data_IF_822734290597
#
_entry.id   IF_822734290597
#
_cell.length_a   1.000
_cell.length_b   1.000
_cell.length_c   1.000
_cell.angle_alpha   90.00
_cell.angle_beta   90.00
_cell.angle_gamma   90.00
#
_symmetry.space_group_name_H-M   'P 1'
#
loop_
_entity.id
_entity.type
_entity.pdbx_description
1 polymer ?
#
# COMPACT_ATOMS: atom_id res chain seq x y z
N UNK A 1 -33.70 -1.38 -34.24
CA UNK A 1 -32.48 -1.15 -34.47
C UNK A 1 -32.15 -1.98 -32.96
N UNK A 2 -31.29 -2.73 -32.95
CA UNK A 2 -30.33 -2.87 -31.95
C UNK A 2 -29.15 -2.15 -31.66
N UNK A 3 -28.60 -1.36 -31.16
CA UNK A 3 -27.51 -1.10 -31.19
C UNK A 3 -26.41 -2.06 -30.52
N UNK A 4 -25.58 -3.03 -31.27
CA UNK A 4 -24.73 -3.48 -30.85
C UNK A 4 -23.94 -2.13 -29.98
N UNK A 5 -23.58 -2.46 -28.07
CA UNK A 5 -22.85 -1.93 -27.67
C UNK A 5 -21.17 -2.81 -28.33
N UNK A 6 -20.66 -1.94 -28.86
CA UNK A 6 -19.31 -2.62 -28.85
C UNK A 6 -18.68 -3.13 -27.63
N UNK A 7 -18.64 -3.96 -27.13
CA UNK A 7 -17.89 -4.15 -26.10
C UNK A 7 -16.33 -4.12 -26.25
N UNK A 8 -16.20 -4.45 -27.22
CA UNK A 8 -14.81 -4.10 -27.68
C UNK A 8 -14.23 -2.57 -27.66
N UNK A 9 -15.36 -1.97 -28.12
CA UNK A 9 -15.32 -0.17 -28.08
C UNK A 9 -14.66 0.35 -26.71
N UNK A 10 -15.52 -0.54 -25.63
CA UNK A 10 -15.38 0.13 -24.16
C UNK A 10 -14.02 -0.69 -23.24
N UNK A 11 -13.62 -1.61 -23.92
CA UNK A 11 -12.44 -2.49 -23.85
C UNK A 11 -11.34 -1.49 -24.76
N UNK A 12 -11.50 -1.01 -25.72
CA UNK A 12 -10.51 -0.19 -26.76
C UNK A 12 -10.18 0.88 -25.97
N UNK A 13 -11.21 1.47 -25.49
CA UNK A 13 -11.07 3.18 -24.59
C UNK A 13 -10.42 3.48 -23.35
N UNK A 14 -9.96 2.13 -22.49
CA UNK A 14 -9.45 1.82 -21.28
C UNK A 14 -8.12 1.20 -21.85
N UNK A 15 -7.89 0.66 -23.27
CA UNK A 15 -6.68 0.60 -23.40
C UNK A 15 -5.80 1.60 -24.33
N UNK A 16 -6.03 2.82 -24.71
CA UNK A 16 -5.67 3.68 -25.12
C UNK A 16 -4.69 4.72 -24.34
N UNK A 17 -3.68 4.14 -23.47
CA UNK A 17 -2.61 5.24 -23.14
C UNK A 17 -1.39 4.12 -22.42
N UNK A 18 -0.35 4.24 -22.92
CA UNK A 18 0.67 3.98 -22.01
C UNK A 18 0.98 2.93 -20.97
N UNK A 19 1.05 2.00 -21.12
CA UNK A 19 1.82 1.44 -19.76
C UNK A 19 1.63 2.01 -18.73
N UNK A 20 0.29 2.28 -18.08
CA UNK A 20 -0.06 3.04 -17.14
C UNK A 20 0.22 1.92 -15.38
N UNK A 21 1.63 2.10 -14.67
CA UNK A 21 2.53 1.46 -13.89
C UNK A 21 1.30 1.51 -12.56
N UNK A 22 1.09 0.70 -11.68
CA UNK A 22 0.65 0.59 -10.62
C UNK A 22 -0.10 1.50 -9.55
N UNK A 23 1.32 2.67 -9.38
CA UNK A 23 0.38 3.98 -8.84
C UNK A 23 0.32 5.00 -9.48
N UNK A 24 -0.32 4.74 -11.04
CA UNK A 24 -1.24 5.35 -11.77
C UNK A 24 -2.72 5.30 -11.62
N UNK A 25 -2.72 3.65 -11.32
CA UNK A 25 -4.32 3.41 -10.78
C UNK A 25 -4.78 4.04 -9.81
N UNK A 26 -4.24 4.42 -8.58
CA UNK A 26 -4.43 4.99 -7.42
C UNK A 26 -5.01 6.41 -8.24
N UNK A 27 -4.42 7.20 -8.61
CA UNK A 27 -4.48 8.43 -9.21
C UNK A 27 -5.71 8.39 -10.00
N UNK A 28 -6.08 7.33 -11.17
CA UNK A 28 -7.05 7.22 -12.11
C UNK A 28 -8.67 7.22 -11.79
N UNK A 29 -8.22 6.39 -9.96
CA UNK A 29 -9.83 6.08 -9.81
C UNK A 29 -9.76 7.43 -8.66
N UNK A 30 -9.26 7.84 -8.07
CA UNK A 30 -9.49 8.93 -7.33
C UNK A 30 -9.96 10.10 -8.30
N UNK A 31 -9.44 10.44 -9.23
CA UNK A 31 -9.30 11.55 -10.74
C UNK A 31 -11.09 11.10 -10.93
N UNK A 32 -11.17 10.23 -11.14
CA UNK A 32 -12.64 9.07 -12.02
C UNK A 32 -14.04 9.19 -10.88
N UNK A 33 -13.70 8.99 -9.47
CA UNK A 33 -14.61 8.55 -8.70
C UNK A 33 -13.98 9.86 -7.34
N UNK A 34 -14.10 11.00 -7.68
CA UNK A 34 -13.66 12.26 -6.47
C UNK A 34 -14.04 11.50 -4.97
N UNK A 35 -15.51 11.25 -4.61
CA UNK A 35 -16.15 11.30 -3.84
C UNK A 35 -15.54 9.70 -2.72
N UNK A 36 -14.62 9.11 -3.52
CA UNK A 36 -14.21 8.00 -2.93
C UNK A 36 -13.38 8.47 -1.92
N UNK A 37 -12.88 9.16 -1.36
CA UNK A 37 -11.37 9.79 -0.79
C UNK A 37 -11.82 10.46 -0.17
N UNK A 38 -11.78 10.62 1.66
CA UNK A 38 -11.53 11.97 2.31
C UNK A 38 -10.44 11.87 3.15
N UNK A 39 -10.47 13.32 3.35
CA UNK A 39 -9.43 13.39 4.38
C UNK A 39 -9.56 13.58 5.51
N UNK A 40 -8.96 13.06 6.69
CA UNK A 40 -8.63 12.80 7.93
C UNK A 40 -9.02 13.64 8.54
N UNK A 41 -9.83 14.05 9.81
CA UNK A 41 -9.76 15.40 10.64
C UNK A 41 -9.65 14.47 12.12
N UNK A 42 -8.53 14.88 12.81
CA UNK A 42 -9.42 14.25 14.16
C UNK A 42 -10.29 13.72 15.01
N UNK A 43 -11.44 14.78 13.89
CA UNK A 43 -12.71 14.65 15.02
C UNK A 43 -13.56 13.96 14.19
N UNK A 44 -13.65 13.35 12.69
CA UNK A 44 -14.41 12.54 11.88
C UNK A 44 -14.29 11.33 11.61
N UNK A 45 -13.19 10.85 12.07
CA UNK A 45 -13.19 9.19 11.77
C UNK A 45 -13.87 8.12 12.13
N UNK A 46 -14.52 7.44 11.41
CA UNK A 46 -15.20 6.49 11.35
C UNK A 46 -14.46 5.42 12.55
N UNK A 47 -15.70 4.59 13.42
CA UNK A 47 -14.93 3.85 14.35
C UNK A 47 -14.33 2.28 13.52
N UNK A 48 -13.39 1.96 13.93
CA UNK A 48 -13.36 0.71 12.80
C UNK A 48 -13.14 -1.03 14.07
N UNK A 49 -13.52 -1.72 13.69
CA UNK A 49 -13.25 -3.02 13.98
C UNK A 49 -11.70 -3.85 14.62
N UNK A 50 -11.47 -3.55 13.04
CA UNK A 50 -9.85 -4.48 12.48
C UNK A 50 -9.46 -3.38 11.92
N UNK A 51 -7.73 -3.07 12.48
CA UNK A 51 -6.96 -2.21 11.45
C UNK A 51 -5.65 -3.13 11.09
N UNK A 52 -5.59 -3.49 9.38
CA UNK A 52 -4.51 -4.07 8.87
C UNK A 52 -3.30 -3.09 8.93
N UNK A 53 -2.29 -3.30 8.97
CA UNK A 53 -0.91 -2.96 8.56
C UNK A 53 -0.12 -3.66 7.49
N UNK A 54 0.13 -2.68 6.36
CA UNK A 54 1.56 -3.57 5.41
C UNK A 54 2.67 -2.66 6.12
N UNK A 55 3.68 -3.44 6.91
CA UNK A 55 4.42 -3.03 7.55
C UNK A 55 6.16 -2.76 6.66
N UNK A 56 5.89 -3.37 5.02
CA UNK A 56 6.87 -3.21 4.19
C UNK A 56 6.75 -1.97 4.19
N UNK A 57 5.67 -0.86 3.52
CA UNK A 57 5.32 0.43 3.14
C UNK A 57 6.10 1.40 4.78
N UNK A 58 5.85 0.92 5.80
CA UNK A 58 6.14 1.43 7.15
C UNK A 58 7.95 1.81 6.91
N UNK A 59 8.25 0.30 6.85
CA UNK A 59 10.13 -0.39 6.98
C UNK A 59 10.54 0.99 6.38
N UNK A 60 10.47 0.74 4.80
CA UNK A 60 11.21 1.42 3.85
C UNK A 60 10.47 2.95 4.22
N UNK A 61 9.43 3.74 4.00
CA UNK A 61 9.06 4.73 4.40
C UNK A 61 10.06 5.60 5.88
N UNK A 62 10.54 4.77 7.01
CA UNK A 62 11.09 5.03 8.21
C UNK A 62 12.63 4.77 8.11
N UNK A 63 13.19 3.92 6.74
CA UNK A 63 14.42 3.55 6.72
C UNK A 63 15.10 4.25 5.67
N UNK A 64 14.28 4.86 4.77
CA UNK A 64 15.29 5.95 4.01
C UNK A 64 13.75 6.62 3.15
N UNK A 65 13.71 7.83 3.30
CA UNK A 65 12.18 8.53 2.77
C UNK A 65 12.81 9.08 1.42
N UNK A 66 14.01 9.51 1.18
CA UNK A 66 13.78 9.31 -0.26
C UNK A 66 15.20 9.09 -0.35
N UNK A 67 15.44 8.03 -1.71
CA UNK A 67 16.01 7.55 -2.38
C UNK A 67 17.50 8.32 -2.99
N UNK A 68 17.46 9.54 -3.32
CA UNK A 68 17.80 10.36 -4.01
C UNK A 68 19.05 11.29 -3.24
N UNK A 69 18.77 11.12 -1.96
CA UNK A 69 19.24 11.71 -0.98
C UNK A 69 20.82 10.68 -0.61
N UNK A 70 21.85 10.99 -1.49
CA UNK A 70 23.24 10.22 -1.32
C UNK A 70 23.63 9.99 0.34
N UNK A 71 23.76 11.51 0.89
CA UNK A 71 23.95 11.93 2.56
C UNK A 71 23.44 11.42 3.76
N UNK A 72 22.16 11.12 2.83
CA UNK A 72 21.14 10.75 4.50
C UNK A 72 21.34 9.55 4.91
N UNK A 73 22.01 9.30 6.39
CA UNK A 73 22.42 8.57 7.46
C UNK A 73 21.60 8.21 8.18
N UNK A 74 21.32 7.28 8.27
CA UNK A 74 20.17 6.52 9.83
C UNK A 74 20.87 5.30 10.77
N UNK A 75 20.86 5.76 11.76
CA UNK A 75 21.38 3.82 12.13
C UNK A 75 19.88 2.59 12.66
N UNK A 76 20.23 1.67 13.26
CA UNK A 76 19.21 0.64 12.85
C UNK A 76 18.28 0.95 14.33
N UNK A 77 18.86 1.64 15.14
CA UNK A 77 18.18 1.56 16.89
C UNK A 77 17.06 3.14 16.07
N UNK A 78 17.71 3.96 15.18
CA UNK A 78 16.60 4.97 14.87
C UNK A 78 15.40 5.28 13.75
N UNK A 79 16.05 3.65 13.27
CA UNK A 79 14.68 2.92 12.10
C UNK A 79 13.93 2.79 13.08
N UNK A 80 14.08 1.72 14.01
CA UNK A 80 12.96 0.84 14.76
C UNK A 80 12.27 2.15 15.38
N UNK A 81 12.98 3.27 16.56
CA UNK A 81 11.95 4.01 16.96
C UNK A 81 10.88 4.64 16.17
N UNK A 82 11.66 4.98 14.63
CA UNK A 82 10.35 5.59 13.91
C UNK A 82 9.78 4.86 13.28
N UNK A 83 10.00 3.10 13.59
CA UNK A 83 8.97 2.76 12.88
C UNK A 83 7.79 2.45 13.89
N UNK A 84 8.47 2.31 15.14
CA UNK A 84 7.26 2.30 16.28
C UNK A 84 6.52 3.47 16.30
N UNK A 85 7.11 4.23 16.48
CA UNK A 85 6.13 5.97 16.70
C UNK A 85 5.52 5.94 15.37
N UNK A 86 5.22 5.73 14.21
CA UNK A 86 4.71 5.39 13.28
C UNK A 86 3.41 4.49 13.37
N UNK A 87 3.50 3.19 14.11
CA UNK A 87 2.84 2.37 14.36
C UNK A 87 1.96 2.84 15.13
N UNK A 88 2.19 3.37 16.41
CA UNK A 88 1.28 4.44 17.75
C UNK A 88 0.58 5.26 16.67
N UNK A 89 1.18 5.84 15.85
CA UNK A 89 0.69 7.12 15.55
C UNK A 89 -0.69 6.38 14.24
N UNK A 90 -0.72 5.43 13.50
CA UNK A 90 -1.82 4.21 13.03
C UNK A 90 -2.82 4.54 14.05
N UNK A 91 -2.14 3.51 14.63
CA UNK A 91 -2.96 2.69 15.57
C UNK A 91 -3.89 3.83 16.58
N UNK A 92 -3.45 5.03 17.23
CA UNK A 92 -4.11 6.53 18.00
C UNK A 92 -5.08 7.03 16.66
N UNK A 93 -5.05 7.05 15.35
CA UNK A 93 -5.75 8.11 14.77
C UNK A 93 -6.85 6.83 14.48
N UNK A 94 -6.66 5.46 14.25
CA UNK A 94 -8.32 4.47 13.62
C UNK A 94 -8.69 3.51 14.88
N UNK A 95 -8.03 3.70 16.30
CA UNK A 95 -8.61 3.38 17.24
C UNK A 95 -9.23 1.94 17.14
N UNK A 96 -8.61 0.68 16.23
CA UNK A 96 -9.37 -0.57 16.31
C UNK A 96 -9.87 -1.18 17.25
N UNK A 97 -10.93 -1.09 17.07
CA UNK A 97 -11.85 -2.24 18.65
C UNK A 97 -11.52 -3.28 19.04
N UNK A 98 -11.10 -4.07 18.00
CA UNK A 98 -11.10 -5.84 17.77
C UNK A 98 -9.67 -6.55 18.02
N UNK A 99 -9.49 -5.94 16.41
CA UNK A 99 -8.44 -6.81 15.64
C UNK A 99 -7.37 -5.71 15.73
N UNK A 100 -6.21 -6.20 16.06
CA UNK A 100 -4.70 -4.89 15.00
C UNK A 100 -3.89 -5.86 14.91
N UNK A 101 -3.21 -5.91 13.20
CA UNK A 101 -2.98 -7.19 12.76
C UNK A 101 -1.82 -5.91 11.96
N UNK A 102 -0.66 -6.75 12.39
CA UNK A 102 0.99 -6.38 11.36
C UNK A 102 1.16 -7.34 10.66
N UNK A 103 1.33 -6.89 9.22
CA UNK A 103 1.44 -8.11 8.16
C UNK A 103 3.37 -7.40 7.84
N UNK A 104 3.92 -8.00 8.28
CA UNK A 104 5.34 -8.28 7.58
C UNK A 104 5.53 -9.44 6.11
N UNK A 105 6.36 -9.01 5.36
CA UNK A 105 6.19 -9.84 3.82
C UNK A 105 6.91 -11.04 4.72
N UNK A 106 6.64 -12.33 4.16
CA UNK A 106 7.88 -13.36 4.41
C UNK A 106 8.33 -13.85 2.89
N UNK A 107 8.57 -15.40 2.56
CA UNK A 107 8.95 -15.57 1.72
C UNK A 107 8.12 -15.76 0.29
N UNK A 108 8.23 -14.76 -0.82
CA UNK A 108 7.37 -14.82 -1.28
C UNK A 108 7.48 -15.52 -2.79
N UNK A 109 6.56 -15.78 -3.62
CA UNK A 109 6.30 -16.03 -4.54
C UNK A 109 7.35 -16.42 -5.73
N UNK A 110 8.18 -16.97 -6.96
CA UNK A 110 9.22 -16.84 -8.39
C UNK A 110 8.71 -15.87 -8.78
N UNK A 111 7.43 -15.74 -9.25
CA UNK A 111 7.18 -14.34 -9.53
C UNK A 111 7.13 -12.75 -9.24
N UNK A 112 6.49 -12.48 -7.50
CA UNK A 112 7.30 -11.53 -6.94
C UNK A 112 8.81 -11.53 -6.45
N UNK A 113 9.21 -12.52 -7.10
CA UNK A 113 10.80 -12.53 -6.21
C UNK A 113 11.48 -11.99 -7.91
N UNK A 114 11.06 -12.56 -8.73
CA UNK A 114 11.56 -11.93 -9.76
C UNK A 114 11.88 -10.37 -10.52
N UNK A 115 10.54 -9.52 -10.20
CA UNK A 115 10.20 -8.49 -9.89
C UNK A 115 10.89 -7.68 -8.86
N UNK A 116 10.83 -8.18 -7.86
CA UNK A 116 11.55 -7.92 -6.35
C UNK A 116 13.37 -8.03 -6.65
N UNK A 117 13.90 -8.77 -7.41
CA UNK A 117 15.21 -8.66 -7.76
C UNK A 117 15.61 -7.62 -9.12
N UNK A 118 14.57 -7.43 -9.98
CA UNK A 118 14.67 -6.70 -11.20
C UNK A 118 14.63 -4.84 -10.43
N UNK A 119 13.95 -5.09 -9.08
CA UNK A 119 13.47 -3.65 -8.41
C UNK A 119 15.44 -3.25 -7.92
N UNK A 120 15.70 -3.87 -7.21
CA UNK A 120 16.47 -4.40 -6.51
C UNK A 120 17.91 -4.11 -7.02
N UNK A 121 18.07 -4.55 -7.95
CA UNK A 121 19.07 -4.57 -9.24
C UNK A 121 19.19 -3.32 -9.52
N UNK A 122 17.95 -2.44 -10.37
CA UNK A 122 17.79 -0.94 -10.81
C UNK A 122 18.48 -0.11 -9.75
N UNK A 123 17.94 -0.27 -8.48
CA UNK A 123 17.96 0.75 -7.10
C UNK A 123 19.53 0.73 -6.72
N UNK A 124 19.93 -0.58 -6.87
CA UNK A 124 21.62 -0.39 -6.51
C UNK A 124 22.85 -0.12 -7.39
N UNK A 125 22.11 -0.21 -9.00
CA UNK A 125 22.80 0.45 -9.68
C UNK A 125 22.46 1.71 -9.56
N UNK A 126 21.15 2.50 -9.72
CA UNK A 126 21.21 3.91 -9.52
C UNK A 126 21.57 4.56 -8.41
N UNK A 127 22.21 3.86 -7.04
CA UNK A 127 22.61 4.19 -6.40
C UNK A 127 23.85 4.26 -6.33
N UNK A 128 24.95 3.45 -6.91
CA UNK A 128 26.05 3.71 -7.30
C UNK A 128 26.34 4.87 -8.46
N UNK A 129 25.06 4.71 -9.70
CA UNK A 129 25.47 5.93 -10.18
C UNK A 129 25.29 7.41 -9.71
N UNK A 130 24.47 7.68 -8.83
CA UNK A 130 24.64 8.84 -7.89
C UNK A 130 25.17 9.31 -7.22
N UNK A 131 26.39 7.70 -6.57
CA UNK A 131 27.62 7.96 -5.85
C UNK A 131 28.65 8.47 -6.81
N UNK A 132 28.83 7.83 -7.88
CA UNK A 132 29.97 8.96 -8.68
C UNK A 132 29.54 9.76 -9.07
N UNK A 133 28.52 10.36 -9.35
CA UNK A 133 28.14 11.56 -10.04
C UNK A 133 28.19 12.58 -8.76
N UNK A 134 28.10 12.52 -6.81
CA UNK A 134 28.77 13.08 -6.21
C UNK A 134 30.03 13.44 -6.31
N UNK A 135 30.66 12.49 -6.53
CA UNK A 135 31.79 12.10 -6.05
C UNK A 135 32.59 12.91 -7.63
N UNK A 136 32.32 12.95 -9.10
CA UNK A 136 32.69 13.71 -9.86
C UNK A 136 32.88 15.50 -9.21
N UNK A 137 31.49 15.31 -8.66
CA UNK A 137 31.19 17.35 -8.44
C UNK A 137 32.06 17.57 -7.35
N UNK A 138 33.25 16.55 -6.83
CA UNK A 138 33.74 16.91 -5.84
C UNK A 138 33.58 17.11 -4.53
N UNK A 139 31.59 16.80 -4.03
CA UNK A 139 31.17 17.00 -2.74
C UNK A 139 31.37 15.81 -1.85
N UNK A 140 31.92 16.30 -0.41
CA UNK A 140 32.39 15.70 0.72
C UNK A 140 30.80 14.51 0.75
N UNK A 141 31.82 13.66 0.90
CA UNK A 141 30.25 12.44 1.46
C UNK A 141 30.34 12.34 2.90
N UNK A 142 29.42 11.66 3.63
CA UNK A 142 29.63 11.35 5.21
C UNK A 142 30.20 10.42 5.15
N UNK A 143 30.93 10.10 6.53
CA UNK A 143 31.95 8.84 6.61
C UNK A 143 31.12 7.96 7.23
N UNK A 144 30.27 7.88 7.29
CA UNK A 144 29.31 6.55 8.04
C UNK A 144 28.77 5.82 6.76
N UNK A 145 28.36 4.29 6.76
CA UNK A 145 27.53 3.78 5.85
C UNK A 145 26.28 4.30 5.44
N UNK A 146 25.94 4.01 4.22
CA UNK A 146 24.70 4.38 4.26
C UNK A 146 23.90 2.98 4.36
N UNK A 147 22.55 3.50 4.84
CA UNK A 147 21.79 2.06 5.26
C UNK A 147 21.51 1.65 3.86
N UNK A 148 21.65 -0.20 3.85
CA UNK A 148 21.83 -1.03 2.41
C UNK A 148 19.68 -1.45 2.71
N UNK A 149 19.22 -1.26 1.74
CA UNK A 149 17.63 -1.23 1.98
C UNK A 149 17.26 -2.69 1.17
N UNK A 150 18.38 -3.64 1.12
CA UNK A 150 18.08 -5.32 0.22
C UNK A 150 18.37 -5.85 1.66
N UNK A 151 18.54 -5.60 3.27
CA UNK A 151 18.43 -5.97 4.28
C UNK A 151 16.77 -6.04 4.46
N UNK A 152 16.26 -5.38 3.64
CA UNK A 152 14.44 -5.05 3.97
C UNK A 152 14.09 -6.84 3.08
N UNK A 153 14.34 -8.03 3.76
CA UNK A 153 14.15 -9.26 3.10
C UNK A 153 14.10 -10.14 4.65
N UNK A 154 12.70 -11.23 4.23
CA UNK A 154 12.84 -12.46 4.68
C UNK A 154 14.40 -12.85 4.70
N UNK A 155 14.72 -13.75 6.27
CA UNK A 155 16.04 -13.81 6.48
C UNK A 155 17.36 -13.34 6.80
N UNK A 156 16.94 -11.95 6.91
CA UNK A 156 18.32 -11.12 7.04
C UNK A 156 18.36 -11.11 8.48
N UNK A 157 19.26 -10.26 9.23
CA UNK A 157 19.83 -10.30 10.11
C UNK A 157 18.72 -8.76 10.69
N UNK A 158 18.38 -8.25 10.16
CA UNK A 158 17.94 -6.97 10.38
C UNK A 158 16.31 -6.66 11.13
N UNK A 159 15.54 -8.37 9.49
CA UNK A 159 14.41 -8.24 9.73
C UNK A 159 14.50 -9.43 10.89
N UNK A 160 15.02 -9.93 10.96
CA UNK A 160 14.94 -10.95 12.45
C UNK A 160 15.00 -10.28 13.91
N UNK A 161 16.07 -9.04 13.94
CA UNK A 161 16.22 -8.44 15.18
C UNK A 161 14.55 -7.47 14.78
N UNK A 162 14.53 -6.86 14.17
CA UNK A 162 13.00 -6.17 13.63
C UNK A 162 11.90 -6.49 14.75
N UNK A 163 11.90 -8.32 14.37
CA UNK A 163 10.68 -9.17 14.38
C UNK A 163 10.59 -9.12 15.93
N UNK A 164 11.85 -9.95 16.93
CA UNK A 164 12.36 -9.21 17.93
C UNK A 164 11.30 -8.19 18.41
N UNK A 165 12.24 -7.22 18.66
CA UNK A 165 11.45 -5.68 18.91
C UNK A 165 10.41 -5.71 18.39
N UNK A 166 9.69 -5.61 17.63
CA UNK A 166 7.92 -5.61 17.51
C UNK A 166 7.65 -7.05 18.05
N UNK A 167 7.54 -7.64 18.06
CA UNK A 167 6.87 -8.63 19.40
C UNK A 167 7.47 -8.17 20.57
N UNK A 168 8.15 -7.74 21.17
CA UNK A 168 8.23 -6.90 22.82
C UNK A 168 7.28 -6.29 22.77
N UNK A 169 7.81 -5.33 21.81
CA UNK A 169 6.85 -3.70 21.85
C UNK A 169 4.99 -4.33 21.88
N UNK A 170 4.99 -5.49 20.94
CA UNK A 170 3.32 -5.93 20.87
C UNK A 170 3.02 -6.10 22.20
N UNK A 171 3.70 -7.06 22.90
CA UNK A 171 3.70 -7.49 24.37
C UNK A 171 3.05 -6.70 24.72
N UNK A 172 3.87 -5.78 25.09
CA UNK A 172 3.19 -4.37 26.08
C UNK A 172 1.73 -3.33 25.67
N UNK A 173 1.17 -3.89 24.55
CA UNK A 173 0.48 -3.05 23.90
C UNK A 173 -0.77 -3.88 23.24
N UNK A 174 -0.80 -5.30 23.15
CA UNK A 174 -1.88 -6.28 22.81
C UNK A 174 -0.97 -7.57 22.94
N UNK A 175 -1.91 -8.48 24.30
CA UNK A 175 -1.31 -9.91 24.05
C UNK A 175 -2.21 -10.54 22.89
N UNK A 176 -1.14 -10.76 22.04
CA UNK A 176 -2.58 -12.26 20.83
C UNK A 176 -1.29 -12.67 20.13
N UNK A 177 -1.08 -14.34 20.22
CA UNK A 177 -0.08 -14.72 18.44
C UNK A 177 -0.98 -14.90 17.09
N UNK A 178 -0.42 -14.27 16.46
CA UNK A 178 -1.00 -14.87 14.94
C UNK A 178 0.35 -14.69 13.75
N UNK A 179 0.53 -15.63 13.10
CA UNK A 179 1.14 -15.56 11.97
C UNK A 179 0.29 -15.77 11.01
N UNK A 180 -0.63 -15.02 10.50
CA UNK A 180 -1.61 -15.48 8.99
C UNK A 180 -1.59 -14.30 7.92
N UNK A 181 -1.61 -14.25 7.23
CA UNK A 181 -1.61 -13.13 5.71
C UNK A 181 -2.81 -12.16 5.85
N UNK A 182 -2.97 -11.02 5.99
CA UNK A 182 -4.06 -10.13 5.94
C UNK A 182 -5.17 -10.90 5.72
N UNK A 183 -5.42 -11.37 4.18
CA UNK A 183 -6.51 -11.76 3.21
C UNK A 183 -6.67 -12.99 3.60
N UNK A 184 -5.72 -13.81 4.24
CA UNK A 184 -6.18 -15.32 4.89
C UNK A 184 -6.75 -14.88 6.20
N UNK A 185 -6.32 -14.00 7.13
CA UNK A 185 -7.09 -14.05 8.24
C UNK A 185 -9.05 -13.66 8.02
N UNK A 186 -8.83 -11.93 7.44
CA UNK A 186 -10.40 -12.20 7.15
C UNK A 186 -10.98 -13.53 6.37
N UNK A 187 -10.32 -14.21 5.45
CA UNK A 187 -11.25 -15.36 4.53
C UNK A 187 -11.32 -16.46 6.25
N UNK A 188 -10.46 -16.48 6.86
CA UNK A 188 -10.86 -17.61 8.22
C UNK A 188 -11.78 -16.95 9.20
N UNK A 189 -11.87 -15.73 9.61
CA UNK A 189 -12.93 -15.26 10.20
C UNK A 189 -14.17 -15.43 9.71
N UNK A 190 -14.59 -15.00 8.20
CA UNK A 190 -15.72 -14.95 7.83
C UNK A 190 -16.12 -16.77 7.90
N UNK A 191 -15.79 -17.38 7.87
CA UNK A 191 -15.86 -19.20 8.43
C UNK A 191 -16.45 -19.12 9.54
N UNK A 192 -15.50 -18.87 10.56
CA UNK A 192 -16.32 -18.78 11.61
C UNK A 192 -17.51 -18.53 11.97
N UNK A 193 -18.22 -19.78 13.47
CA UNK A 193 -19.78 -19.49 13.66
C UNK A 193 -19.71 -17.93 14.64
N UNK A 194 -20.69 -17.33 14.14
CA UNK A 194 -20.92 -16.06 14.84
C UNK A 194 -20.08 -14.74 14.32
N UNK A 195 -19.22 -14.80 13.35
CA UNK A 195 -19.10 -14.29 12.67
C UNK A 195 -19.82 -12.41 11.98
N UNK A 196 -19.32 -11.71 12.62
CA UNK A 196 -20.60 -10.06 12.30
C UNK A 196 -20.25 -9.62 10.73
N UNK A 197 -20.95 -10.19 10.18
CA UNK A 197 -20.84 -9.33 8.29
C UNK A 197 -20.96 -7.72 8.82
N UNK A 198 -21.44 -6.85 9.97
CA UNK A 198 -21.00 -6.10 9.81
C UNK A 198 -19.85 -5.26 10.33
N UNK A 199 -18.77 -6.25 10.35
CA UNK A 199 -17.05 -5.76 11.12
C UNK A 199 -17.25 -4.72 9.78
N UNK A 200 -16.21 -3.48 10.57
CA UNK A 200 -15.49 -2.71 9.85
C UNK A 200 -14.04 -2.70 9.71
N UNK A 201 -13.20 -3.17 8.80
CA UNK A 201 -12.06 -3.24 8.28
C UNK A 201 -11.24 -2.16 7.62
N UNK A 202 -10.38 -1.56 8.13
CA UNK A 202 -9.46 -0.16 8.04
C UNK A 202 -8.41 -1.22 7.28
N UNK A 203 -7.50 -1.03 6.26
CA UNK A 203 -6.02 -1.52 6.02
C UNK A 203 -5.40 -0.23 5.52
N UNK A 204 -3.83 -0.19 5.91
CA UNK A 204 -3.16 0.96 5.96
C UNK A 204 -2.08 -0.05 4.60
N UNK A 205 -1.92 0.92 3.45
CA UNK A 205 -0.72 0.80 2.85
C UNK A 205 -0.91 1.55 1.49
N UNK A 206 0.06 1.61 0.87
CA UNK A 206 0.22 2.92 -0.60
C UNK A 206 0.34 1.57 -1.47
N UNK A 207 0.14 0.75 -1.71
CA UNK A 207 0.72 -0.41 -2.62
C UNK A 207 -1.13 -0.27 -3.29
N UNK A 208 -1.67 -0.42 -4.63
CA UNK A 208 -2.64 -0.31 -5.60
C UNK A 208 -2.91 -1.59 -5.37
N UNK A 209 -2.31 -2.86 -4.98
CA UNK A 209 -2.49 -3.97 -4.86
C UNK A 209 -3.63 -4.57 -3.68
N UNK A 210 -3.34 -3.42 -2.73
CA UNK A 210 -4.02 -3.47 -1.38
C UNK A 210 -5.56 -3.33 -1.74
N UNK A 211 -5.87 -1.91 -2.64
CA UNK A 211 -7.61 -2.01 -3.17
C UNK A 211 -7.76 -2.94 -3.77
N UNK A 212 -7.38 -3.77 -4.88
CA UNK A 212 -8.27 -4.99 -5.40
C UNK A 212 -8.08 -6.16 -4.27
N UNK A 213 -7.10 -6.48 -3.57
CA UNK A 213 -7.49 -7.48 -2.37
C UNK A 213 -8.42 -6.47 -1.48
N UNK A 214 -8.49 -5.41 -1.28
CA UNK A 214 -9.42 -4.99 -0.53
C UNK A 214 -11.24 -4.89 -1.24
N UNK A 215 -10.85 -4.77 -2.65
CA UNK A 215 -12.61 -5.12 -3.11
C UNK A 215 -12.50 -6.86 -3.50
N UNK A 216 -11.35 -7.75 -3.48
CA UNK A 216 -11.33 -9.14 -3.57
C UNK A 216 -12.07 -9.60 -1.89
N UNK A 217 -11.91 -9.14 -1.04
CA UNK A 217 -12.32 -9.27 0.33
C UNK A 217 -13.84 -9.78 0.49
N UNK A 218 -14.50 -8.96 -0.30
CA UNK A 218 -15.99 -8.57 -0.54
C UNK A 218 -16.69 -8.41 0.92
N UNK A 219 -16.13 -7.83 1.73
CA UNK A 219 -16.37 -7.24 2.78
C UNK A 219 -16.98 -5.91 2.80
N UNK A 220 -18.25 -5.78 3.10
CA UNK A 220 -19.17 -4.74 2.65
C UNK A 220 -18.71 -3.16 3.13
N UNK A 221 -18.07 -3.41 4.98
CA UNK A 221 -17.35 -2.01 5.15
C UNK A 221 -15.88 -1.97 5.19
N UNK A 222 -15.17 -1.69 4.00
CA UNK A 222 -13.54 -1.62 4.06
C UNK A 222 -13.06 -0.51 3.47
N UNK A 223 -12.57 -0.04 4.29
CA UNK A 223 -11.18 1.38 3.83
C UNK A 223 -10.31 1.45 3.69
N UNK A 224 -9.19 1.81 3.19
CA UNK A 224 -7.78 2.04 3.22
C UNK A 224 -7.69 3.18 3.38
N UNK A 225 -6.63 3.40 4.63
CA UNK A 225 -5.82 3.94 5.27
C UNK A 225 -4.87 4.32 4.00
N UNK A 226 -4.63 5.56 3.79
CA UNK A 226 -3.71 6.31 3.17
C UNK A 226 -2.58 7.49 3.12
N UNK A 227 -1.28 7.76 2.99
CA UNK A 227 -1.17 9.00 2.91
C UNK A 227 -1.26 10.09 1.74
N UNK A 228 -1.25 11.03 2.03
CA UNK A 228 -1.41 12.53 1.11
C UNK A 228 -0.35 12.46 0.40
N UNK A 229 -0.67 12.44 -0.75
CA UNK A 229 0.49 12.16 -2.04
C UNK A 229 0.53 13.30 -2.74
N UNK A 230 1.09 14.07 -2.35
CA UNK A 230 1.19 15.26 -2.74
C UNK A 230 2.03 15.83 -4.30
N UNK A 231 1.53 15.52 -5.33
CA UNK A 231 2.13 15.43 -6.92
C UNK A 231 2.52 16.18 -7.21
N UNK A 232 2.23 17.67 -6.77
CA UNK A 232 3.19 19.04 -6.88
C UNK A 232 3.60 19.24 -5.96
N UNK A 233 4.96 18.32 -5.51
CA UNK A 233 6.21 19.58 -4.87
C UNK A 233 7.05 20.27 -6.12
N UNK A 234 7.31 21.62 -5.17
CA UNK A 234 7.66 22.80 -5.96
C UNK A 234 9.09 21.72 -5.85
N UNK A 235 9.83 22.46 -7.07
CA UNK A 235 11.14 21.96 -7.45
C UNK A 235 12.22 22.83 -5.92
N UNK A 236 12.83 22.03 -5.29
CA UNK A 236 13.43 22.43 -4.49
C UNK A 236 14.07 23.68 -4.87
N UNK A 237 13.66 24.85 -3.95
CA UNK A 237 14.77 26.15 -3.91
C UNK A 237 16.03 26.10 -3.55
N UNK A 238 16.87 26.48 -4.58
CA UNK A 238 18.44 26.49 -4.77
C UNK A 238 18.65 27.47 -3.43
N UNK A 239 18.60 27.24 -2.16
CA UNK A 239 19.22 27.92 -1.12
C UNK A 239 19.86 27.27 -0.23
N UNK A 240 20.94 27.07 0.41
CA UNK A 240 21.82 26.95 1.00
C UNK A 240 21.13 26.34 2.65
N UNK A 241 20.72 26.01 3.23
CA UNK A 241 20.35 25.26 4.50
C UNK A 241 18.98 24.90 4.46
N UNK A 242 18.57 23.66 4.34
CA UNK A 242 17.64 22.83 5.27
C UNK A 242 18.08 21.44 4.33
N UNK A 243 18.55 20.96 5.69
CA UNK A 243 18.60 19.03 5.72
C UNK A 243 16.90 18.90 5.35
N UNK A 244 16.80 17.72 4.19
CA UNK A 244 15.68 17.51 4.17
C UNK A 244 14.82 17.10 5.02
N UNK A 245 13.99 17.67 5.81
CA UNK A 245 13.35 16.97 6.65
C UNK A 245 12.97 16.32 7.02
N UNK A 246 12.96 15.38 8.20
CA UNK A 246 12.40 14.32 8.24
C UNK A 246 11.03 14.25 8.43
N UNK A 247 9.96 13.40 7.21
CA UNK A 247 8.92 14.02 7.34
C UNK A 247 8.03 14.11 8.76
N UNK A 248 7.73 15.15 9.35
CA UNK A 248 7.76 15.06 10.54
C UNK A 248 6.32 14.51 10.85
N UNK A 249 6.15 13.38 11.14
CA UNK A 249 4.94 12.42 11.76
C UNK A 249 3.56 13.19 12.03
N UNK A 250 3.90 14.28 12.86
CA UNK A 250 2.68 15.27 12.80
C UNK A 250 2.08 16.38 11.83
N UNK A 251 2.96 16.53 10.59
CA UNK A 251 2.31 16.63 9.48
C UNK A 251 1.68 15.93 7.99
N UNK A 252 2.04 14.61 8.13
CA UNK A 252 1.43 13.43 7.60
C UNK A 252 0.06 13.61 7.65
N UNK A 253 -0.42 13.89 5.93
CA UNK A 253 -2.19 14.15 6.25
C UNK A 253 -2.63 12.43 6.15
N UNK A 254 -3.86 12.05 6.31
CA UNK A 254 -3.92 10.96 5.90
C UNK A 254 -5.56 11.18 5.15
N UNK A 255 -5.21 10.00 3.88
CA UNK A 255 -6.59 10.14 3.37
C UNK A 255 -7.41 8.56 3.45
N UNK A 256 -8.82 8.52 3.59
CA UNK A 256 -9.61 7.42 4.30
C UNK A 256 -10.10 7.14 2.56
N UNK A 257 -9.84 5.95 2.00
CA UNK A 257 -10.87 5.66 0.58
C UNK A 257 -11.83 4.74 0.78
N UNK A 258 -12.49 4.68 0.61
CA UNK A 258 -13.93 4.05 0.86
C UNK A 258 -13.85 3.19 -0.06
N UNK A 259 -14.04 1.90 0.29
CA UNK A 259 -14.06 0.46 -1.04
C UNK A 259 -15.59 0.21 -1.07
N UNK A 260 -16.37 0.68 -0.02
CA UNK A 260 -17.93 0.53 -0.04
C UNK A 260 -18.63 1.66 -0.87
N UNK A 261 -18.07 2.82 -1.11
CA UNK A 261 -18.19 3.27 -2.48
C UNK A 261 -17.90 3.40 -3.86
N UNK A 262 -16.59 2.34 -3.81
CA UNK A 262 -15.93 2.05 -5.13
C UNK A 262 -16.57 0.82 -5.60
N UNK A 263 -17.13 0.32 -4.58
CA UNK A 263 -18.24 -1.01 -5.02
C UNK A 263 -19.53 -0.28 -6.24
N UNK A 264 -20.08 0.82 -4.91
CA UNK A 264 -21.28 1.49 -5.67
C UNK A 264 -21.33 1.79 -6.95
N UNK A 265 -20.06 2.55 -7.34
CA UNK A 265 -19.63 3.81 -8.30
C UNK A 265 -19.26 2.39 -9.65
N UNK A 266 -18.61 1.10 -9.15
CA UNK A 266 -18.34 0.33 -9.99
C UNK A 266 -19.79 -0.43 -10.51
N UNK A 267 -20.49 -0.92 -9.47
CA UNK A 267 -22.42 -1.42 -9.92
C UNK A 267 -22.56 -0.54 -11.03
N UNK A 268 -22.59 0.78 -10.39
CA UNK A 268 -23.56 2.10 -11.70
C UNK A 268 -23.04 2.17 -12.74
N UNK A 269 -21.57 2.32 -12.70
CA UNK A 269 -21.01 2.22 -14.51
C UNK A 269 -21.45 0.77 -15.01
N UNK A 270 -21.20 -0.43 -14.34
CA UNK A 270 -21.84 -1.28 -14.96
C UNK A 270 -22.89 -2.01 -15.22
N UNK A 271 -23.76 -0.98 -14.59
CA UNK A 271 -25.72 -1.15 -14.47
C UNK A 271 -26.13 -1.28 -16.00
N UNK A 272 -25.59 -0.41 -16.92
CA UNK A 272 -26.08 -1.21 -18.42
C UNK A 272 -26.05 -2.63 -18.72
N UNK A 273 -25.22 -3.11 -18.48
CA UNK A 273 -24.73 -4.42 -18.95
C UNK A 273 -24.86 -5.89 -17.59
N UNK A 274 -25.72 -5.12 -16.91
CA UNK A 274 -26.75 -6.11 -16.10
C UNK A 274 -27.72 -7.19 -16.82
N UNK A 275 -27.73 -7.01 -17.90
CA UNK A 275 -28.37 -8.12 -18.59
C UNK A 275 -27.30 -9.25 -19.19
N UNK A 276 -26.20 -9.25 -18.91
CA UNK A 276 -25.23 -9.55 -19.26
C UNK A 276 -24.32 -10.84 -18.13
N UNK A 277 -24.33 -9.75 -16.77
CA UNK A 277 -24.12 -10.00 -15.80
C UNK A 277 -24.96 -10.32 -14.34
N UNK A 278 -25.34 -11.30 -14.34
CA UNK A 278 -26.42 -11.84 -13.22
C UNK A 278 -26.00 -11.33 -11.95
N UNK A 279 -24.58 -11.25 -11.43
CA UNK A 279 -24.65 -10.58 -9.87
C UNK A 279 -23.55 -9.46 -10.04
N UNK A 280 -23.68 -8.77 -9.19
CA UNK A 280 -22.69 -7.65 -8.96
C UNK A 280 -21.52 -8.31 -8.29
N UNK A 281 -21.25 -9.49 -7.96
CA UNK A 281 -19.67 -9.51 -7.83
C UNK A 281 -19.15 -9.75 -9.32
N UNK A 282 -20.08 -10.51 -9.92
CA UNK A 282 -19.50 -10.84 -11.41
C UNK A 282 -18.85 -9.72 -12.28
N UNK A 283 -19.37 -8.70 -11.70
CA UNK A 283 -18.66 -7.38 -12.52
C UNK A 283 -17.41 -6.54 -12.10
N UNK A 284 -17.26 -7.58 -10.70
CA UNK A 284 -16.19 -6.79 -10.21
C UNK A 284 -14.92 -7.52 -10.43
N UNK A 285 -15.03 -8.73 -10.62
CA UNK A 285 -14.15 -10.01 -10.95
C UNK A 285 -13.76 -9.69 -12.24
N UNK A 286 -14.60 -8.88 -13.33
CA UNK A 286 -14.33 -8.76 -14.74
C UNK A 286 -13.57 -7.26 -14.37
N UNK A 287 -14.22 -6.08 -13.79
CA UNK A 287 -13.09 -5.43 -13.54
C UNK A 287 -11.79 -5.78 -13.60
N UNK A 288 -11.64 -6.65 -12.22
CA UNK A 288 -10.65 -7.11 -11.52
C UNK A 288 -9.81 -7.55 -12.74
N UNK A 289 -10.12 -8.39 -13.07
CA UNK A 289 -9.44 -9.34 -14.49
C UNK A 289 -9.47 -8.03 -15.99
N UNK A 290 -10.04 -7.24 -16.20
CA UNK A 290 -9.29 -6.05 -17.08
C UNK A 290 -8.18 -5.47 -16.68
N UNK A 291 -8.10 -5.00 -15.21
CA UNK A 291 -7.05 -4.56 -14.58
C UNK A 291 -5.80 -5.34 -14.53
N UNK A 292 -5.97 -6.58 -14.88
CA UNK A 292 -4.60 -7.47 -14.70
C UNK A 292 -4.08 -7.48 -16.56
N UNK A 293 -5.14 -7.11 -17.46
CA UNK A 293 -4.66 -7.55 -18.82
C UNK A 293 -3.98 -6.52 -19.11
N UNK A 294 -4.65 -5.10 -17.98
CA UNK A 294 -3.76 -3.72 -18.68
C UNK A 294 -2.77 -3.43 -18.00
N UNK A 295 -2.37 -4.77 -17.22
CA UNK A 295 -1.03 -4.50 -16.71
C UNK A 295 -0.84 -3.49 -15.04
N UNK A 296 -2.25 -3.31 -15.07
CA UNK A 296 -1.90 -3.08 -13.40
C UNK A 296 -2.10 -3.55 -12.51
N UNK A 297 -1.67 -4.58 -12.61
CA UNK A 297 -1.87 -6.11 -11.45
C UNK A 297 -1.01 -7.38 -11.86
N UNK A 298 -0.50 -7.69 -10.90
CA UNK A 298 0.44 -9.23 -11.24
C UNK A 298 -0.13 -10.17 -11.85
N UNK A 299 0.16 -10.54 -12.95
CA UNK A 299 0.15 -12.12 -13.19
C UNK A 299 0.04 -13.15 -12.01
N UNK A 300 -1.23 -13.04 -11.39
CA UNK A 300 -0.38 -14.09 -10.69
C UNK A 300 -1.83 -14.12 -9.65
N UNK A 301 -2.60 -13.67 -9.62
CA UNK A 301 -4.04 -13.59 -9.31
C UNK A 301 -5.39 -15.15 -9.86
N UNK A 302 -4.88 -15.14 -10.58
CA UNK A 302 -5.38 -17.07 -11.35
C UNK A 302 -5.33 -18.07 -10.31
N UNK A 303 -4.71 -17.75 -9.12
CA UNK A 303 -5.36 -18.55 -7.77
C UNK A 303 -6.21 -17.78 -6.95
N UNK A 304 -7.21 -16.64 -7.05
CA UNK A 304 -8.52 -16.63 -6.24
C UNK A 304 -9.42 -17.77 -6.17
N UNK A 305 -9.23 -19.03 -6.25
CA UNK A 305 -10.35 -20.18 -6.16
C UNK A 305 -11.81 -18.87 -5.99
N UNK A 306 -12.54 -19.35 -6.32
CA UNK A 306 -13.91 -19.07 -6.12
C UNK A 306 -14.55 -19.92 -4.97
#
# INVERSE_FOLDING_TARGET
>A
MKKEIDCHALIVQVARGDHMGVPKFYRWISERYPCLSEVISDTEIPEFDNLYLDMNGIIHNCSHPNDDDVKFRISQEQIFADIFAYIDKLFNIIRPKKVFFLAVDGVAPRAKMNQQRARRFMSARTAEEQLQAHLRKGEELPKEKRFDSNCITPGTLFMAELHSELSKWLETKCPGEGEHKIMDFIRHERTLEGYDSNTRHCMYGLDADLLMLGICSHEPHFSLLREEVKFNRPAPKKSGAAVPHRANPSQINFHLLHLSLLREYLYWEFYPLKVFFLRAQSVLICFIFLQELNGYLFAGFTTISI
#
